data_IF_528151386073
#
_entry.id   IF_528151386073
#
_cell.length_a   1.000
_cell.length_b   1.000
_cell.length_c   1.000
_cell.angle_alpha   90.00
_cell.angle_beta   90.00
_cell.angle_gamma   90.00
#
_symmetry.space_group_name_H-M   'P 1'
#
loop_
_entity.id
_entity.type
_entity.pdbx_description
1 polymer ?
#
# COMPACT_ATOMS: atom_id res chain seq x y z
N UNK A 1 -18.33 26.07 53.43
CA UNK A 1 -18.03 24.76 53.57
C UNK A 1 -17.94 23.80 52.60
N UNK A 2 -17.52 23.63 51.27
CA UNK A 2 -18.27 22.15 50.60
C UNK A 2 -16.49 21.82 50.94
N UNK A 3 -16.65 20.54 50.10
CA UNK A 3 -17.49 19.68 49.04
C UNK A 3 -18.15 18.36 49.60
N UNK A 4 -18.64 17.57 48.42
CA UNK A 4 -18.33 16.02 47.96
C UNK A 4 -19.42 15.75 46.76
N UNK A 5 -19.61 15.59 45.73
CA UNK A 5 -20.33 15.01 45.09
C UNK A 5 -19.72 13.61 44.80
N UNK A 6 -20.44 12.28 44.70
CA UNK A 6 -20.21 10.67 44.72
C UNK A 6 -20.50 10.20 43.94
N UNK A 7 -20.22 10.27 42.41
CA UNK A 7 -20.65 9.93 41.26
C UNK A 7 -20.38 8.04 41.34
N UNK A 8 -21.66 7.29 41.33
CA UNK A 8 -21.69 5.64 40.55
C UNK A 8 -21.06 6.04 39.31
N UNK A 9 -19.62 5.56 38.51
CA UNK A 9 -19.47 4.18 38.75
C UNK A 9 -19.44 3.81 37.29
N UNK A 10 -18.68 3.80 36.98
CA UNK A 10 -18.53 2.83 35.27
C UNK A 10 -18.68 1.62 35.00
N UNK A 11 -19.48 1.46 33.93
CA UNK A 11 -19.60 0.46 33.34
C UNK A 11 -20.55 0.41 31.93
N UNK A 12 -20.14 1.10 30.92
CA UNK A 12 -20.45 0.71 29.30
C UNK A 12 -19.74 -0.58 29.29
N UNK A 13 -20.94 -1.33 29.21
CA UNK A 13 -20.42 -2.81 28.55
C UNK A 13 -20.47 -2.40 26.86
N UNK A 14 -18.51 -2.31 26.60
CA UNK A 14 -18.69 -2.31 24.96
C UNK A 14 -19.57 -3.39 24.41
N UNK A 15 -20.12 -2.76 23.40
CA UNK A 15 -20.79 -3.37 22.53
C UNK A 15 -19.82 -4.84 22.03
N UNK A 16 -20.54 -6.11 22.43
CA UNK A 16 -19.37 -7.39 21.29
C UNK A 16 -20.14 -7.14 20.23
N UNK A 17 -19.16 -6.49 19.53
CA UNK A 17 -19.02 -6.52 18.25
C UNK A 17 -19.42 -8.29 17.86
N UNK A 18 -20.98 -8.16 17.79
CA UNK A 18 -21.27 -10.02 17.35
C UNK A 18 -20.64 -9.67 15.85
N UNK A 19 -19.60 -10.68 15.12
CA UNK A 19 -19.45 -11.78 14.26
C UNK A 19 -19.59 -10.63 12.91
N UNK A 20 -18.56 -9.85 12.13
CA UNK A 20 -19.07 -9.69 11.19
C UNK A 20 -18.85 -11.02 9.88
N UNK A 21 -19.92 -11.69 9.56
CA UNK A 21 -20.31 -12.38 9.09
C UNK A 21 -19.39 -12.31 7.96
N UNK A 22 -18.39 -13.77 8.17
CA UNK A 22 -17.90 -14.21 6.57
C UNK A 22 -18.47 -13.90 5.65
N UNK A 23 -17.72 -12.44 4.87
CA UNK A 23 -17.58 -13.24 3.01
C UNK A 23 -16.46 -12.28 2.66
N UNK A 24 -15.01 -12.36 2.95
CA UNK A 24 -14.22 -11.49 2.55
C UNK A 24 -13.77 -12.03 1.20
N UNK A 25 -13.88 -13.35 0.48
CA UNK A 25 -13.27 -13.85 -0.44
C UNK A 25 -13.95 -13.34 -2.27
N UNK A 26 -15.27 -12.65 -2.26
CA UNK A 26 -15.62 -11.99 -3.78
C UNK A 26 -14.80 -10.72 -3.46
N UNK A 27 -14.85 -10.06 -2.66
CA UNK A 27 -14.05 -8.68 -2.42
C UNK A 27 -12.89 -8.57 -2.83
N UNK A 28 -12.40 -9.49 -1.34
CA UNK A 28 -10.82 -9.58 -2.22
C UNK A 28 -10.25 -10.49 -3.48
N UNK A 29 -10.82 -11.20 -4.24
CA UNK A 29 -10.97 -11.78 -5.42
C UNK A 29 -10.87 -10.49 -6.49
N UNK A 30 -12.10 -9.15 -6.19
CA UNK A 30 -12.27 -8.26 -7.15
C UNK A 30 -11.56 -7.05 -6.74
N UNK A 31 -10.67 -7.11 -5.53
CA UNK A 31 -9.24 -5.54 -5.27
C UNK A 31 -8.06 -6.63 -5.99
N UNK A 32 -8.01 -8.15 -5.84
CA UNK A 32 -7.04 -8.65 -6.64
C UNK A 32 -6.92 -8.32 -8.46
N UNK A 33 -8.08 -8.52 -8.69
CA UNK A 33 -8.31 -8.61 -10.09
C UNK A 33 -7.92 -6.97 -9.93
N UNK A 34 -8.29 -5.71 -9.49
CA UNK A 34 -8.50 -4.43 -9.92
C UNK A 34 -7.41 -3.92 -9.59
N UNK A 35 -6.15 -4.68 -8.51
CA UNK A 35 -4.75 -4.40 -8.73
C UNK A 35 -3.96 -4.88 -9.63
N UNK A 36 -4.51 -6.05 -10.14
CA UNK A 36 -3.93 -7.11 -11.38
C UNK A 36 -3.16 -5.81 -12.55
N UNK A 37 -4.97 -5.09 -12.59
CA UNK A 37 -5.55 -4.13 -13.58
C UNK A 37 -4.70 -2.93 -13.61
N UNK A 38 -4.15 -2.64 -12.25
CA UNK A 38 -3.26 -1.30 -11.68
C UNK A 38 -2.18 -1.72 -12.12
N UNK A 39 -1.53 -2.64 -11.93
CA UNK A 39 -0.16 -3.66 -11.94
C UNK A 39 0.22 -3.76 -13.68
N UNK A 40 -1.21 -4.32 -14.07
CA UNK A 40 -0.87 -4.20 -15.96
C UNK A 40 -0.26 -2.84 -16.35
N UNK A 41 -1.53 -1.94 -16.04
CA UNK A 41 -1.01 -0.78 -16.15
C UNK A 41 0.17 0.29 -16.51
N UNK A 42 0.83 0.12 -14.88
CA UNK A 42 1.86 0.07 -14.62
C UNK A 42 3.00 -0.33 -15.20
N UNK A 43 2.97 -1.68 -16.23
CA UNK A 43 3.63 -2.02 -16.72
C UNK A 43 3.76 -1.48 -18.25
N UNK A 44 2.26 -0.77 -18.83
CA UNK A 44 2.17 -0.32 -20.06
C UNK A 44 2.70 1.28 -19.61
N UNK A 45 2.53 1.67 -19.07
CA UNK A 45 3.69 2.91 -18.99
C UNK A 45 4.57 2.93 -18.75
N UNK A 46 5.54 2.25 -18.20
CA UNK A 46 7.07 2.05 -18.68
C UNK A 46 7.29 1.43 -20.00
N UNK A 47 6.75 0.52 -20.62
CA UNK A 47 6.74 -0.01 -21.68
C UNK A 47 6.49 1.41 -22.71
N UNK A 48 5.67 2.14 -22.53
CA UNK A 48 5.75 3.54 -23.55
C UNK A 48 6.89 4.41 -23.10
N UNK A 49 8.11 4.05 -22.20
CA UNK A 49 8.60 5.44 -21.27
C UNK A 49 7.94 6.37 -20.55
N UNK A 50 6.86 5.99 -20.08
CA UNK A 50 6.45 7.05 -19.20
C UNK A 50 6.47 6.47 -18.18
N UNK A 51 7.89 6.51 -17.07
CA UNK A 51 8.28 6.49 -16.45
C UNK A 51 7.84 6.51 -15.58
N UNK A 52 7.65 8.07 -14.93
CA UNK A 52 7.56 9.07 -14.08
C UNK A 52 5.58 8.39 -13.28
N UNK A 53 4.72 8.11 -14.41
CA UNK A 53 3.19 7.66 -14.52
C UNK A 53 3.89 6.10 -13.81
N UNK A 54 4.57 5.30 -14.63
CA UNK A 54 4.54 4.05 -13.88
C UNK A 54 4.98 3.67 -12.81
N UNK A 55 6.56 4.61 -12.40
CA UNK A 55 6.59 4.71 -11.09
C UNK A 55 5.44 4.86 -9.85
N UNK A 56 4.60 6.06 -10.16
CA UNK A 56 3.99 6.17 -8.96
C UNK A 56 2.90 5.26 -8.86
N UNK A 57 2.07 4.73 -10.01
CA UNK A 57 1.28 3.36 -10.08
C UNK A 57 1.64 2.12 -9.10
N UNK A 58 3.35 2.14 -9.53
CA UNK A 58 4.02 0.83 -8.37
C UNK A 58 4.27 1.62 -7.28
N UNK A 59 4.40 2.24 -6.71
CA UNK A 59 4.26 2.89 -5.66
C UNK A 59 2.88 3.01 -4.53
N UNK A 60 1.94 3.48 -5.43
CA UNK A 60 0.60 3.25 -4.82
C UNK A 60 0.49 2.05 -4.52
N UNK A 61 1.04 0.69 -5.12
CA UNK A 61 0.36 -0.88 -5.39
C UNK A 61 1.24 -0.89 -3.93
N UNK A 62 2.10 -0.58 -3.67
CA UNK A 62 3.15 -0.75 -2.84
C UNK A 62 3.16 -0.20 -1.34
N UNK A 63 2.38 0.91 -1.15
CA UNK A 63 2.42 1.81 -0.32
C UNK A 63 0.98 0.96 0.12
N UNK A 64 -0.01 1.54 -0.53
CA UNK A 64 -1.91 1.37 -0.35
C UNK A 64 -1.92 -0.06 -0.09
N UNK A 65 -1.39 -1.14 -0.94
CA UNK A 65 -1.53 -2.50 -0.73
C UNK A 65 -0.63 -3.17 -0.38
N UNK A 66 0.24 -3.04 0.39
CA UNK A 66 1.17 -3.94 1.10
C UNK A 66 0.49 -5.36 1.55
N UNK A 67 1.60 -6.23 1.44
CA UNK A 67 1.64 -7.99 1.60
C UNK A 67 0.34 -8.45 0.55
N UNK A 68 0.18 -7.82 -0.49
CA UNK A 68 -0.54 -8.05 -1.86
C UNK A 68 0.83 -8.72 -2.62
N UNK A 69 0.40 -10.16 -3.75
CA UNK A 69 1.32 -10.38 -4.39
C UNK A 69 1.64 -9.26 -5.98
N UNK A 70 0.71 -7.99 -6.02
CA UNK A 70 0.76 -7.11 -6.61
C UNK A 70 1.77 -5.86 -6.24
N UNK A 71 1.65 -5.81 -4.94
CA UNK A 71 2.61 -5.12 -4.15
C UNK A 71 4.05 -5.47 -4.27
N UNK A 72 4.41 -6.35 -3.93
CA UNK A 72 5.51 -7.56 -4.21
C UNK A 72 5.95 -7.37 -5.57
N UNK A 73 5.15 -7.53 -6.49
CA UNK A 73 5.49 -7.38 -7.81
C UNK A 73 6.13 -6.15 -8.34
N UNK A 74 5.27 -4.75 -7.72
CA UNK A 74 5.73 -3.20 -8.11
C UNK A 74 6.67 -3.08 -7.54
N UNK A 75 7.02 -3.32 -5.91
CA UNK A 75 8.33 -2.92 -5.40
C UNK A 75 9.42 -3.60 -6.01
N UNK A 76 9.31 -4.87 -6.43
CA UNK A 76 10.27 -5.42 -7.27
C UNK A 76 10.88 -4.88 -8.79
N UNK A 77 9.93 -4.20 -9.48
CA UNK A 77 10.03 -3.43 -10.74
C UNK A 77 10.85 -2.38 -10.07
N UNK A 78 10.43 -1.65 -8.78
CA UNK A 78 11.03 -0.11 -8.25
C UNK A 78 12.43 -0.77 -7.83
N UNK A 79 12.71 -1.67 -7.65
CA UNK A 79 14.11 -1.95 -7.83
C UNK A 79 14.89 -2.16 -9.08
N UNK A 80 14.52 -2.66 -9.28
CA UNK A 80 15.18 -2.86 -11.31
C UNK A 80 15.09 -1.33 -11.92
N UNK A 81 14.24 -0.58 -11.56
CA UNK A 81 14.21 1.00 -11.87
C UNK A 81 15.47 1.70 -11.41
N UNK A 82 15.35 1.59 -9.90
CA UNK A 82 16.85 1.99 -8.96
C UNK A 82 17.94 1.23 -9.65
N UNK A 83 17.93 0.27 -9.79
CA UNK A 83 19.19 -0.51 -10.29
C UNK A 83 19.50 0.39 -11.79
N UNK A 84 18.77 0.27 -12.56
CA UNK A 84 18.55 0.69 -13.72
C UNK A 84 18.84 2.56 -14.06
N UNK A 85 18.46 3.23 -13.08
CA UNK A 85 19.05 4.08 -13.08
C UNK A 85 20.71 4.42 -12.53
N UNK A 86 21.30 3.85 -11.70
CA UNK A 86 22.45 3.41 -10.65
C UNK A 86 23.44 2.78 -12.25
N UNK A 87 22.88 2.51 -13.09
CA UNK A 87 23.84 1.74 -14.53
C UNK A 87 24.09 2.96 -15.08
N UNK A 88 22.88 3.44 -15.57
CA UNK A 88 23.00 4.82 -16.29
C UNK A 88 23.96 6.32 -15.59
N UNK A 89 24.15 5.66 -14.46
CA UNK A 89 24.95 7.33 -13.91
C UNK A 89 23.86 8.00 -13.06
N UNK A 90 22.54 8.04 -13.13
CA UNK A 90 21.67 8.50 -11.94
C UNK A 90 21.88 8.30 -10.72
N UNK A 91 22.86 8.44 -10.23
CA UNK A 91 22.75 8.11 -8.72
C UNK A 91 21.92 8.49 -7.77
N UNK A 92 21.73 9.59 -7.80
CA UNK A 92 20.81 10.62 -7.17
C UNK A 92 19.28 9.84 -7.04
N UNK A 93 19.01 9.53 -8.24
CA UNK A 93 17.58 9.07 -8.74
C UNK A 93 17.19 7.69 -8.31
N UNK A 94 18.78 6.73 -8.20
CA UNK A 94 18.20 5.52 -7.76
C UNK A 94 18.89 5.11 -6.22
N UNK A 95 19.17 6.11 -5.40
CA UNK A 95 18.92 6.52 -3.87
C UNK A 95 17.71 6.75 -3.55
N UNK A 96 17.05 7.62 -3.88
CA UNK A 96 16.32 8.19 -3.43
C UNK A 96 14.82 7.07 -3.36
N UNK A 97 15.09 6.12 -4.99
CA UNK A 97 13.84 5.04 -4.96
C UNK A 97 15.19 3.82 -3.87
N UNK A 98 16.25 4.00 -3.49
CA UNK A 98 16.26 2.64 -2.58
C UNK A 98 15.54 3.10 -1.33
N UNK A 99 15.76 4.70 -1.27
CA UNK A 99 15.92 5.27 0.40
C UNK A 99 13.75 4.95 0.61
N UNK A 100 13.43 4.99 -0.28
CA UNK A 100 11.92 5.06 -0.12
C UNK A 100 11.73 3.49 -0.17
N UNK A 101 12.43 2.41 -0.31
CA UNK A 101 11.69 1.03 -0.81
C UNK A 101 12.31 0.41 0.89
N UNK A 102 13.15 1.19 1.45
CA UNK A 102 14.14 0.61 3.10
C UNK A 102 12.72 0.59 4.01
#
# INVERSE_FOLDING_TARGET
MAPSAVTPGSGEPAALEAGSARKPEAGAAADQALLGRLLAMAHRYRRQGNLRQATELYWTLAEDYPGTPQAGAAKAVLLELATSYEREGARHMARSMYERLL
#
